data_IF_337814574763
#
_entry.id   IF_337814574763
#
_cell.length_a   1.000
_cell.length_b   1.000
_cell.length_c   1.000
_cell.angle_alpha   90.00
_cell.angle_beta   90.00
_cell.angle_gamma   90.00
#
_symmetry.space_group_name_H-M   'P 1'
#
loop_
_entity.id
_entity.type
_entity.pdbx_description
1 polymer ?
#
# COMPACT_ATOMS: atom_id res chain seq x y z
N UNK A 1 6.60 14.94 58.89
CA UNK A 1 7.02 15.59 57.58
C UNK A 1 6.66 15.03 56.43
N UNK A 2 6.62 13.46 56.31
CA UNK A 2 6.03 12.72 55.31
C UNK A 2 4.83 12.89 54.42
N UNK A 3 3.54 13.28 55.10
CA UNK A 3 2.18 13.26 54.57
C UNK A 3 2.33 14.49 54.15
N UNK A 4 2.35 15.70 54.41
CA UNK A 4 2.59 16.95 53.90
C UNK A 4 3.35 17.06 52.45
N UNK A 5 4.16 16.42 51.97
CA UNK A 5 4.83 16.49 51.19
C UNK A 5 3.76 15.68 50.01
N UNK A 6 3.23 14.69 50.66
CA UNK A 6 2.03 13.99 49.70
C UNK A 6 1.47 14.30 49.79
N UNK A 7 0.65 15.48 50.46
CA UNK A 7 -0.73 16.02 50.02
C UNK A 7 -0.37 17.33 49.21
N UNK A 8 0.81 17.96 49.35
CA UNK A 8 1.32 18.73 48.61
C UNK A 8 1.54 17.99 46.84
N UNK A 9 1.89 16.86 46.46
CA UNK A 9 2.14 16.22 45.38
C UNK A 9 0.79 15.98 44.81
N UNK A 10 -0.54 15.58 45.69
CA UNK A 10 -1.56 15.36 45.16
C UNK A 10 -2.31 16.43 44.65
N UNK A 11 -1.99 17.59 45.10
CA UNK A 11 -3.02 18.91 45.12
C UNK A 11 -2.22 19.33 43.72
N UNK A 12 -0.81 19.23 43.47
CA UNK A 12 -0.09 19.58 42.30
C UNK A 12 -0.75 18.53 41.25
N UNK A 13 -0.97 17.61 41.06
CA UNK A 13 -1.56 16.56 40.63
C UNK A 13 -2.91 16.64 39.97
N UNK A 14 -4.14 16.99 40.65
CA UNK A 14 -4.98 17.55 40.79
C UNK A 14 -4.86 18.61 40.49
N UNK A 15 -4.11 19.27 40.28
CA UNK A 15 -3.67 20.77 39.28
C UNK A 15 -3.71 20.85 37.99
N UNK A 16 -2.87 19.92 37.92
CA UNK A 16 -2.32 19.43 36.12
C UNK A 16 -3.41 18.73 35.69
N UNK A 17 -4.38 17.40 35.89
CA UNK A 17 -5.24 17.40 35.61
C UNK A 17 -6.61 17.92 35.38
N UNK A 18 -6.83 18.41 36.28
CA UNK A 18 -7.99 20.19 35.96
C UNK A 18 -6.97 21.06 34.41
N UNK A 19 -5.78 21.37 34.95
CA UNK A 19 -5.11 21.97 33.59
C UNK A 19 -5.59 20.91 31.85
N UNK A 20 -5.14 19.93 31.95
CA UNK A 20 -5.66 19.01 31.06
C UNK A 20 -7.00 18.61 30.59
N UNK A 21 -8.14 18.98 31.56
CA UNK A 21 -9.19 18.81 31.06
C UNK A 21 -9.66 20.22 30.43
N UNK A 22 -9.48 21.26 30.80
CA UNK A 22 -9.71 22.32 30.14
C UNK A 22 -9.26 22.31 29.10
N UNK A 23 -7.79 22.07 28.64
CA UNK A 23 -7.19 21.94 27.07
C UNK A 23 -8.31 21.17 26.55
N UNK A 24 -8.31 19.70 27.04
CA UNK A 24 -9.32 18.82 26.23
C UNK A 24 -10.61 19.56 25.70
N UNK A 25 -11.17 20.32 26.62
CA UNK A 25 -12.43 20.60 26.51
C UNK A 25 -12.28 22.15 25.33
N UNK A 26 -11.00 22.69 25.16
CA UNK A 26 -11.08 23.77 24.22
C UNK A 26 -10.67 23.29 22.58
N UNK A 27 -9.74 22.00 23.06
CA UNK A 27 -9.59 21.09 21.65
C UNK A 27 -10.80 21.00 21.05
N UNK A 28 -12.03 20.37 21.86
CA UNK A 28 -13.01 19.67 21.79
C UNK A 28 -13.80 21.04 20.75
N UNK A 29 -13.84 22.14 21.25
CA UNK A 29 -14.69 23.28 21.30
C UNK A 29 -13.66 23.53 19.53
N UNK A 30 -12.51 23.64 19.35
CA UNK A 30 -11.61 24.12 18.06
C UNK A 30 -12.03 22.92 17.07
N UNK A 31 -12.49 21.43 17.62
CA UNK A 31 -12.59 20.71 16.46
C UNK A 31 -14.07 20.69 16.33
N UNK A 32 -15.10 21.04 16.52
CA UNK A 32 -16.50 21.47 16.15
C UNK A 32 -16.21 22.86 15.32
N UNK A 33 -15.73 23.58 15.30
CA UNK A 33 -15.33 24.94 14.65
C UNK A 33 -14.37 24.80 13.26
N UNK A 34 -13.59 23.59 13.34
CA UNK A 34 -12.82 23.10 12.10
C UNK A 34 -13.90 22.69 11.02
N UNK A 35 -14.04 23.26 9.71
CA UNK A 35 -14.90 22.57 8.72
C UNK A 35 -14.89 21.35 8.59
N UNK A 36 -15.85 20.35 8.94
CA UNK A 36 -15.72 19.12 8.50
C UNK A 36 -15.69 19.04 7.49
N UNK A 37 -14.78 17.71 7.16
CA UNK A 37 -13.99 17.23 5.93
C UNK A 37 -15.18 17.12 4.68
N UNK A 38 -14.81 18.14 3.44
CA UNK A 38 -15.75 18.02 2.47
C UNK A 38 -16.03 16.82 1.68
N UNK A 39 -14.64 16.05 1.78
CA UNK A 39 -14.37 15.18 1.23
C UNK A 39 -14.89 13.98 1.79
N UNK A 40 -15.58 12.90 1.31
CA UNK A 40 -15.86 11.78 1.86
C UNK A 40 -14.95 10.59 0.73
N UNK A 41 -14.61 9.77 1.50
CA UNK A 41 -13.17 9.14 1.05
C UNK A 41 -14.12 7.49 1.50
N UNK A 42 -14.24 6.50 0.29
CA UNK A 42 -14.50 5.46 0.75
C UNK A 42 -13.51 4.63 -0.23
N UNK A 43 -13.54 3.52 0.10
CA UNK A 43 -13.00 2.15 -1.21
C UNK A 43 -14.07 1.98 -1.63
N UNK A 44 -14.08 1.37 -3.05
CA UNK A 44 -14.65 0.99 -3.98
C UNK A 44 -15.26 -0.26 -3.13
N UNK A 45 -15.17 -1.06 -2.46
CA UNK A 45 -15.83 -2.06 -1.87
C UNK A 45 -14.92 -2.26 -0.25
N UNK A 46 -15.39 -3.23 0.68
CA UNK A 46 -15.10 -3.47 1.98
C UNK A 46 -13.81 -3.85 2.03
N UNK A 47 -13.13 -3.53 2.70
CA UNK A 47 -11.30 -3.47 2.74
C UNK A 47 -11.18 -5.46 3.01
N UNK A 48 -11.97 -5.42 4.07
CA UNK A 48 -12.39 -7.12 3.81
C UNK A 48 -12.40 -7.90 2.34
N UNK A 49 -13.02 -7.61 1.61
CA UNK A 49 -13.05 -7.91 0.39
C UNK A 49 -12.25 -7.91 -0.70
N UNK A 50 -11.59 -6.13 -0.38
CA UNK A 50 -10.43 -6.50 -0.94
C UNK A 50 -9.27 -7.34 -0.65
N UNK A 51 -9.53 -7.46 0.64
CA UNK A 51 -8.13 -7.87 1.41
C UNK A 51 -8.32 -9.47 0.76
N UNK A 52 -9.56 -10.27 1.06
CA UNK A 52 -10.00 -11.01 0.36
C UNK A 52 -9.19 -11.70 -0.60
N UNK A 53 -9.82 -10.55 -1.77
CA UNK A 53 -9.49 -11.34 -3.47
C UNK A 53 -8.06 -10.63 -3.39
N UNK A 54 -7.37 -9.95 -2.75
CA UNK A 54 -5.84 -9.74 -3.07
C UNK A 54 -5.06 -11.11 -2.34
N UNK A 55 -5.59 -12.01 -1.67
CA UNK A 55 -5.50 -13.31 -0.93
C UNK A 55 -5.24 -14.05 -2.35
N UNK A 56 -6.48 -13.95 -2.54
CA UNK A 56 -7.01 -15.46 -3.41
C UNK A 56 -6.38 -14.68 -4.79
N UNK A 57 -5.85 -13.79 -5.07
CA UNK A 57 -4.40 -13.88 -6.19
C UNK A 57 -3.87 -14.09 -6.13
N UNK A 58 -3.17 -14.00 -4.40
CA UNK A 58 -1.87 -13.79 -4.20
C UNK A 58 -1.67 -15.84 -4.37
N UNK A 59 -2.38 -16.62 -3.56
CA UNK A 59 -2.66 -18.15 -3.55
C UNK A 59 -2.56 -18.20 -5.20
N UNK A 60 -3.65 -18.32 -5.84
CA UNK A 60 -3.31 -18.69 -7.06
C UNK A 60 -2.40 -18.58 -8.32
N UNK A 61 -1.55 -17.27 -8.11
CA UNK A 61 -0.14 -17.45 -8.52
C UNK A 61 1.21 -17.93 -7.89
N UNK A 62 0.80 -18.17 -6.34
CA UNK A 62 1.78 -19.15 -6.00
C UNK A 62 1.70 -20.39 -6.62
N UNK A 63 0.40 -21.08 -6.30
CA UNK A 63 0.17 -22.38 -7.40
C UNK A 63 0.44 -22.47 -8.64
N UNK A 64 0.17 -21.72 -9.19
CA UNK A 64 0.42 -22.15 -10.74
C UNK A 64 1.71 -21.56 -11.31
N UNK A 65 3.06 -21.76 -10.23
CA UNK A 65 3.83 -20.92 -10.96
C UNK A 65 4.94 -22.77 -11.23
N UNK A 66 5.86 -22.34 -12.49
CA UNK A 66 6.75 -23.47 -12.87
C UNK A 66 7.34 -24.78 -12.06
N UNK A 67 7.15 -25.21 -11.64
CA UNK A 67 8.58 -26.55 -10.92
C UNK A 67 10.10 -26.70 -11.55
N UNK A 68 10.38 -26.03 -12.88
CA UNK A 68 11.82 -25.84 -13.33
C UNK A 68 12.17 -24.91 -13.00
N UNK A 69 12.18 -23.83 -12.01
CA UNK A 69 12.95 -22.58 -11.46
C UNK A 69 12.48 -22.43 -9.86
N UNK A 70 13.53 -22.24 -9.32
CA UNK A 70 13.56 -21.74 -7.68
C UNK A 70 13.07 -20.59 -7.37
N UNK A 71 12.79 -19.31 -8.60
CA UNK A 71 12.39 -17.89 -8.14
C UNK A 71 11.47 -18.07 -9.57
N UNK A 72 10.78 -17.10 -8.85
CA UNK A 72 9.27 -16.31 -9.77
C UNK A 72 8.98 -15.17 -8.82
N UNK A 73 8.23 -14.03 -9.81
CA UNK A 73 8.33 -12.79 -9.93
C UNK A 73 7.52 -12.39 -10.51
N UNK A 74 6.52 -11.74 -9.04
CA UNK A 74 5.21 -11.17 -9.61
C UNK A 74 5.30 -9.50 -9.02
N UNK A 75 4.67 -8.57 -10.25
CA UNK A 75 4.52 -7.16 -9.95
C UNK A 75 3.24 -7.08 -9.10
N UNK A 76 2.64 -6.95 -8.48
CA UNK A 76 1.13 -6.36 -8.07
C UNK A 76 1.15 -4.84 -8.17
N UNK A 77 0.06 -4.35 -8.82
CA UNK A 77 0.24 -3.09 -9.67
C UNK A 77 -0.80 -2.57 -8.07
N UNK A 78 -0.03 -1.27 -7.13
CA UNK A 78 0.03 -0.62 -6.35
C UNK A 78 -1.69 0.61 -6.62
N UNK A 79 -3.09 0.34 -6.22
CA UNK A 79 -3.84 1.46 -6.90
C UNK A 79 -4.43 1.55 -5.63
N UNK A 80 -5.58 3.09 -5.70
CA UNK A 80 -6.09 3.41 -4.52
C UNK A 80 -7.41 3.12 -4.18
N UNK A 81 -8.04 2.31 -5.03
CA UNK A 81 -9.56 1.86 -5.02
C UNK A 81 -9.81 2.96 -3.97
N UNK A 82 -9.98 4.43 -4.20
CA UNK A 82 -10.40 5.39 -3.64
C UNK A 82 -11.51 5.94 -4.42
N UNK A 83 -12.95 5.97 -4.37
CA UNK A 83 -13.75 6.84 -4.45
C UNK A 83 -13.85 8.35 -3.92
N UNK A 84 -13.76 8.80 -4.85
CA UNK A 84 -13.92 10.22 -4.29
C UNK A 84 -15.23 11.03 -4.38
N UNK A 85 -16.05 11.03 -2.87
CA UNK A 85 -17.41 12.01 -3.52
C UNK A 85 -17.40 13.44 -3.04
N UNK A 86 -17.51 14.50 -3.74
CA UNK A 86 -17.81 16.14 -3.64
C UNK A 86 -18.98 16.58 -3.53
N UNK A 87 -19.27 17.53 -2.55
CA UNK A 87 -20.79 17.87 -2.13
C UNK A 87 -21.05 18.91 -3.02
N UNK A 88 -20.36 19.44 -4.11
CA UNK A 88 -20.91 20.67 -4.56
C UNK A 88 -20.26 20.00 -6.32
N UNK A 89 -21.58 20.91 -7.14
CA UNK A 89 -21.75 20.76 -8.73
C UNK A 89 -20.33 21.63 -9.30
N UNK A 90 -19.30 20.93 -9.05
CA UNK A 90 -17.97 21.94 -10.15
C UNK A 90 -18.55 21.30 -11.41
N UNK A 91 -18.20 21.28 -12.76
CA UNK A 91 -18.00 20.76 -13.61
C UNK A 91 -17.01 19.85 -14.44
N UNK A 92 -17.03 19.14 -14.88
CA UNK A 92 -16.14 17.99 -15.04
C UNK A 92 -15.21 18.05 -16.44
N UNK A 93 -14.00 19.05 -15.84
CA UNK A 93 -12.74 19.02 -16.73
C UNK A 93 -11.67 18.30 -16.21
N UNK A 94 -11.72 17.41 -15.63
CA UNK A 94 -10.42 16.50 -15.00
C UNK A 94 -11.34 14.31 -15.83
N UNK A 95 -11.29 14.49 -16.85
CA UNK A 95 -11.68 13.44 -17.58
C UNK A 95 -10.61 12.25 -17.38
N UNK A 96 -9.76 12.01 -17.09
CA UNK A 96 -8.14 11.20 -17.10
C UNK A 96 -7.72 10.98 -15.67
N UNK A 97 -8.59 11.29 -14.82
CA UNK A 97 -7.69 10.87 -13.25
C UNK A 97 -8.92 9.80 -11.93
N UNK A 98 -9.87 9.56 -12.86
CA UNK A 98 -10.72 9.28 -11.89
C UNK A 98 -11.36 7.70 -12.59
N UNK A 99 -10.22 7.03 -13.30
CA UNK A 99 -10.67 5.63 -13.25
C UNK A 99 -10.06 4.75 -12.12
N UNK A 100 -11.52 4.71 -11.30
CA UNK A 100 -11.35 3.84 -9.89
C UNK A 100 -10.74 2.43 -10.22
N UNK A 101 -10.10 1.86 -9.31
CA UNK A 101 -9.77 0.02 -9.46
C UNK A 101 -11.00 -0.55 -9.33
N UNK A 102 -11.48 -1.61 -9.43
CA UNK A 102 -12.29 -2.59 -9.01
C UNK A 102 -12.15 -3.79 -8.14
N UNK A 103 -12.58 -3.32 -7.05
CA UNK A 103 -12.52 -4.58 -5.61
C UNK A 103 -12.03 -5.46 -6.25
N UNK A 104 -12.81 -6.53 -7.67
CA UNK A 104 -12.58 -7.90 -8.39
C UNK A 104 -11.32 -7.50 -9.76
N UNK A 105 -10.41 -6.44 -9.67
CA UNK A 105 -9.32 -6.79 -11.00
C UNK A 105 -8.20 -6.30 -10.46
N UNK A 106 -7.04 -6.87 -10.77
CA UNK A 106 -5.69 -6.76 -10.27
C UNK A 106 -4.54 -6.08 -11.33
N UNK A 107 -3.91 -5.50 -11.75
CA UNK A 107 -3.07 -5.54 -12.82
C UNK A 107 -1.63 -5.83 -12.05
N UNK A 108 -1.25 -6.66 -12.85
CA UNK A 108 -0.06 -7.51 -12.68
C UNK A 108 1.23 -7.54 -13.79
N UNK A 109 2.34 -7.73 -13.21
CA UNK A 109 3.62 -8.06 -14.43
C UNK A 109 4.06 -9.47 -14.00
N UNK A 110 3.96 -10.21 -14.71
CA UNK A 110 4.90 -11.10 -13.85
C UNK A 110 6.02 -11.63 -14.93
N UNK A 111 6.99 -12.47 -14.27
CA UNK A 111 8.44 -13.06 -14.72
C UNK A 111 8.52 -14.24 -14.39
N UNK A 112 8.52 -15.48 -14.67
CA UNK A 112 9.20 -16.33 -15.03
C UNK A 112 10.51 -16.70 -15.00
N UNK A 113 11.86 -16.82 -14.87
CA UNK A 113 12.70 -17.11 -15.65
C UNK A 113 13.42 -18.60 -16.26
N UNK A 114 12.20 -18.87 -16.41
CA UNK A 114 12.51 -20.67 -16.91
C UNK A 114 12.51 -20.53 -18.01
N UNK A 115 13.66 -20.04 -18.89
CA UNK A 115 14.09 -19.42 -20.13
C UNK A 115 15.36 -18.18 -20.68
N UNK A 116 15.92 -17.85 -21.44
CA UNK A 116 16.82 -16.95 -21.53
C UNK A 116 16.25 -16.23 -22.19
N UNK A 117 15.16 -15.98 -22.21
CA UNK A 117 14.76 -14.71 -22.42
C UNK A 117 13.60 -14.11 -22.30
N UNK A 118 13.36 -13.99 -20.86
CA UNK A 118 11.48 -14.33 -19.83
C UNK A 118 11.31 -12.52 -19.70
N UNK A 119 10.78 -11.74 -20.96
CA UNK A 119 9.99 -10.63 -20.72
C UNK A 119 8.81 -10.73 -19.54
N UNK A 120 8.64 -9.72 -19.16
CA UNK A 120 7.78 -9.13 -18.42
C UNK A 120 6.33 -9.36 -19.16
N UNK A 121 5.64 -10.25 -18.56
CA UNK A 121 4.36 -10.74 -18.79
C UNK A 121 3.22 -9.66 -18.52
N UNK A 122 2.77 -8.23 -18.43
CA UNK A 122 1.69 -7.46 -17.91
C UNK A 122 0.68 -8.20 -18.40
N UNK A 123 -0.66 -7.83 -16.97
CA UNK A 123 -1.53 -8.48 -17.45
C UNK A 123 -2.52 -8.46 -16.27
N UNK A 124 -3.99 -8.73 -16.54
CA UNK A 124 -4.89 -8.61 -14.89
C UNK A 124 -5.33 -9.90 -14.63
N UNK A 125 -5.61 -9.87 -13.51
CA UNK A 125 -6.63 -10.79 -12.70
C UNK A 125 -8.05 -9.99 -12.63
N UNK A 126 -9.00 -10.73 -13.36
CA UNK A 126 -10.11 -10.42 -13.01
C UNK A 126 -11.13 -11.85 -11.75
N UNK A 127 -11.49 -11.55 -11.27
CA UNK A 127 -11.96 -12.21 -9.98
C UNK A 127 -13.51 -12.34 -10.25
N UNK A 128 -14.16 -13.73 -10.84
CA UNK A 128 -15.42 -13.61 -10.98
C UNK A 128 -16.34 -13.67 -9.51
N UNK A 129 -17.18 -12.47 -9.46
CA UNK A 129 -18.12 -12.62 -8.62
C UNK A 129 -19.44 -13.03 -8.98
N UNK A 130 -19.86 -14.12 -8.51
CA UNK A 130 -21.41 -14.44 -8.52
C UNK A 130 -21.91 -13.39 -7.96
N UNK A 131 -23.34 -12.99 -9.02
CA UNK A 131 -24.14 -12.04 -8.29
C UNK A 131 -24.60 -12.39 -7.32
N UNK A 132 -24.32 -12.06 -6.10
CA UNK A 132 -25.53 -12.25 -4.94
C UNK A 132 -26.46 -11.84 -4.96
N UNK A 133 -27.57 -13.13 -4.97
CA UNK A 133 -29.19 -12.95 -5.32
C UNK A 133 -29.38 -12.14 -3.80
N UNK A 134 -28.97 -10.89 -3.46
CA UNK A 134 -29.49 -9.64 -2.67
C UNK A 134 -30.82 -9.09 -3.60
N UNK A 135 -31.72 -8.76 -3.08
CA UNK A 135 -32.90 -8.22 -3.30
C UNK A 135 -33.14 -6.65 -3.23
N UNK A 136 -33.51 -6.49 -4.51
CA UNK A 136 -33.85 -4.64 -4.31
C UNK A 136 -32.94 -3.67 -4.21
N UNK A 137 -32.29 -3.42 -5.28
CA UNK A 137 -31.77 -1.45 -5.32
C UNK A 137 -31.52 -1.73 -6.95
N UNK A 138 -31.92 -1.31 -7.82
CA UNK A 138 -31.71 -1.11 -8.72
C UNK A 138 -30.40 0.22 -8.74
N UNK A 139 -28.82 -0.39 -9.15
CA UNK A 139 -28.22 0.66 -8.69
C UNK A 139 -27.86 0.78 -10.60
N UNK A 140 -28.14 1.86 -11.07
CA UNK A 140 -27.74 1.93 -12.42
C UNK A 140 -26.02 1.94 -12.82
N UNK A 141 -24.77 1.38 -12.64
CA UNK A 141 -24.00 1.30 -12.53
C UNK A 141 -23.41 1.38 -14.12
N UNK A 142 -23.12 2.46 -14.87
CA UNK A 142 -22.95 2.42 -16.08
C UNK A 142 -21.85 1.58 -16.71
N UNK A 143 -21.45 0.21 -16.94
CA UNK A 143 -20.65 -0.30 -17.02
C UNK A 143 -20.52 0.25 -18.76
N UNK A 144 -18.87 0.48 -18.61
CA UNK A 144 -18.58 0.31 -19.76
C UNK A 144 -18.59 -0.84 -20.71
N UNK A 145 -18.75 -1.06 -21.91
CA UNK A 145 -19.54 -2.17 -22.39
C UNK A 145 -18.83 -3.49 -22.14
N UNK A 146 -19.69 -4.07 -21.32
CA UNK A 146 -19.24 -5.32 -21.35
C UNK A 146 -18.92 -5.65 -22.96
N UNK A 147 -17.95 -6.48 -23.18
CA UNK A 147 -17.65 -7.43 -24.87
C UNK A 147 -18.35 -8.96 -24.94
N UNK A 148 -20.25 -9.01 -25.12
CA UNK A 148 -20.48 -9.75 -24.94
C UNK A 148 -19.67 -11.17 -25.98
N UNK A 149 -18.66 -12.09 -25.16
CA UNK A 149 -18.09 -12.31 -25.96
C UNK A 149 -17.98 -14.04 -25.23
N UNK A 150 -18.37 -14.88 -25.99
CA UNK A 150 -18.79 -16.11 -25.40
C UNK A 150 -17.63 -17.26 -24.60
N UNK A 151 -18.28 -17.59 -23.67
CA UNK A 151 -17.43 -18.90 -22.15
C UNK A 151 -16.78 -19.33 -22.84
N UNK A 152 -16.98 -20.41 -23.74
CA UNK A 152 -16.40 -21.06 -24.45
C UNK A 152 -14.95 -21.43 -25.01
N UNK A 153 -14.15 -19.96 -25.11
CA UNK A 153 -12.69 -19.98 -25.55
C UNK A 153 -11.77 -19.73 -24.60
N UNK A 154 -11.63 -19.94 -23.43
CA UNK A 154 -10.91 -19.81 -22.11
C UNK A 154 -9.96 -20.91 -21.74
N UNK A 155 -8.84 -20.67 -22.15
CA UNK A 155 -7.76 -21.40 -22.16
C UNK A 155 -7.70 -21.92 -19.92
N UNK A 156 -7.51 -23.06 -19.90
CA UNK A 156 -7.40 -23.40 -18.29
C UNK A 156 -5.58 -23.19 -18.42
N UNK A 157 -5.06 -23.03 -17.07
CA UNK A 157 -3.69 -22.55 -17.03
C UNK A 157 -3.32 -23.38 -15.80
N UNK A 158 -2.61 -24.49 -16.45
CA UNK A 158 -1.91 -25.01 -15.21
C UNK A 158 -0.58 -24.81 -15.23
N UNK A 159 0.16 -23.70 -15.44
CA UNK A 159 1.21 -23.57 -15.34
C UNK A 159 1.15 -21.67 -15.83
N UNK A 160 1.69 -20.51 -15.21
CA UNK A 160 1.99 -19.72 -15.67
C UNK A 160 2.98 -19.30 -16.55
N UNK A 161 4.63 -20.06 -16.47
CA UNK A 161 5.36 -19.90 -16.60
C UNK A 161 5.25 -20.36 -18.35
N UNK A 162 4.06 -21.84 -18.85
CA UNK A 162 4.02 -21.76 -19.85
C UNK A 162 3.12 -20.37 -20.83
N UNK A 163 2.56 -19.28 -19.59
CA UNK A 163 1.77 -18.51 -20.51
C UNK A 163 3.10 -17.26 -20.91
N UNK A 164 3.63 -17.18 -19.82
CA UNK A 164 5.01 -16.18 -19.96
C UNK A 164 5.80 -16.36 -21.09
N UNK A 165 5.82 -18.00 -21.11
CA UNK A 165 6.92 -18.17 -22.47
C UNK A 165 6.02 -18.31 -23.85
N UNK A 166 4.92 -17.93 -23.84
CA UNK A 166 4.37 -17.66 -25.56
C UNK A 166 4.70 -16.41 -25.74
N UNK A 167 4.94 -16.07 -27.30
CA UNK A 167 5.18 -15.30 -28.08
C UNK A 167 4.25 -14.11 -27.62
N UNK A 168 4.65 -12.94 -27.33
CA UNK A 168 4.67 -11.72 -26.49
C UNK A 168 3.25 -11.23 -26.99
N UNK A 169 2.05 -11.64 -26.43
CA UNK A 169 0.91 -10.68 -26.33
C UNK A 169 1.09 -9.90 -25.85
N UNK A 170 0.87 -8.39 -26.39
CA UNK A 170 0.94 -7.27 -25.34
C UNK A 170 -0.16 -7.23 -24.02
N UNK A 171 -0.75 -7.77 -23.83
CA UNK A 171 -2.34 -8.31 -22.64
C UNK A 171 -2.75 -9.41 -22.79
N UNK A 172 -2.48 -9.71 -21.29
CA UNK A 172 -3.32 -11.02 -21.17
C UNK A 172 -4.13 -10.66 -19.86
N UNK A 173 -5.65 -11.47 -20.01
CA UNK A 173 -6.92 -11.26 -18.86
C UNK A 173 -6.25 -12.79 -18.60
N UNK A 174 -6.62 -12.57 -17.11
CA UNK A 174 -6.65 -14.04 -16.42
C UNK A 174 -7.95 -13.62 -15.74
N UNK A 175 -8.78 -14.73 -15.76
CA UNK A 175 -10.52 -15.05 -14.56
C UNK A 175 -9.58 -15.80 -14.07
N UNK A 176 -10.01 -15.83 -12.54
CA UNK A 176 -9.87 -16.21 -11.50
C UNK A 176 -11.56 -16.49 -10.85
N UNK A 177 -12.00 -17.99 -11.14
CA UNK A 177 -13.67 -18.79 -10.66
C UNK A 177 -13.67 -18.23 -9.28
N UNK A 178 -15.07 -19.07 -8.51
CA UNK A 178 -15.18 -19.28 -7.30
C UNK A 178 -14.41 -20.35 -6.78
N UNK A 179 -14.05 -21.49 -7.59
CA UNK A 179 -13.41 -22.83 -7.59
C UNK A 179 -11.88 -22.16 -6.94
N UNK A 180 -11.52 -21.66 -7.15
CA UNK A 180 -9.82 -21.33 -7.10
C UNK A 180 -9.46 -21.32 -8.87
N UNK A 181 -9.76 -21.96 -10.07
CA UNK A 181 -9.32 -21.94 -11.16
C UNK A 181 -8.86 -21.25 -12.15
N UNK A 182 -7.60 -20.55 -12.37
CA UNK A 182 -7.29 -19.93 -13.64
C UNK A 182 -7.66 -20.02 -14.96
N UNK A 183 -8.06 -19.17 -15.22
CA UNK A 183 -8.12 -19.21 -16.71
C UNK A 183 -7.43 -18.16 -17.34
N UNK A 184 -6.85 -18.47 -18.72
CA UNK A 184 -6.28 -16.82 -19.36
C UNK A 184 -7.46 -16.76 -20.84
N UNK A 185 -7.64 -15.48 -21.38
CA UNK A 185 -8.04 -15.01 -22.59
C UNK A 185 -6.90 -14.15 -23.16
N UNK A 186 -6.35 -14.03 -24.11
CA UNK A 186 -5.53 -12.99 -25.07
C UNK A 186 -6.67 -11.54 -25.11
N UNK A 187 -5.73 -10.93 -24.62
CA UNK A 187 -6.69 -9.23 -24.67
C UNK A 187 -6.58 -8.77 -26.24
N UNK A 188 -7.49 -8.38 -26.75
CA UNK A 188 -7.86 -7.52 -27.80
C UNK A 188 -7.64 -5.79 -27.89
N UNK A 189 -7.25 -5.73 -26.65
CA UNK A 189 -6.83 -3.70 -25.97
C UNK A 189 -5.20 -4.44 -26.49
N UNK A 190 -5.13 -3.79 -27.62
CA UNK A 190 -3.37 -2.80 -27.21
C UNK A 190 -3.73 -1.97 -26.12
N UNK A 191 -2.73 -2.58 -24.81
CA UNK A 191 -2.09 -1.79 -24.22
C UNK A 191 -1.42 -0.66 -24.47
N UNK A 192 -2.14 0.65 -24.33
CA UNK A 192 -2.07 1.99 -24.65
C UNK A 192 -0.87 2.60 -23.25
N UNK A 193 -0.05 1.80 -22.76
CA UNK A 193 0.93 2.33 -21.65
C UNK A 193 2.04 1.30 -22.43
N UNK A 194 3.10 2.56 -22.46
CA UNK A 194 4.62 2.14 -22.78
C UNK A 194 5.21 1.52 -21.40
N UNK A 195 6.08 0.75 -21.57
CA UNK A 195 6.78 0.36 -20.75
C UNK A 195 8.38 0.50 -20.74
N UNK A 196 9.10 0.68 -19.69
CA UNK A 196 10.43 1.28 -19.60
C UNK A 196 11.23 -0.62 -20.08
N UNK A 197 12.54 -0.12 -20.82
CA UNK A 197 13.18 -1.54 -20.47
C UNK A 197 13.50 -2.04 -19.14
N UNK A 198 14.18 -1.11 -18.19
CA UNK A 198 14.47 -1.43 -16.73
C UNK A 198 13.71 -0.33 -16.11
N UNK A 199 13.12 -1.20 -15.05
CA UNK A 199 12.03 -0.96 -14.14
C UNK A 199 12.62 -0.18 -13.09
N UNK A 200 12.59 0.91 -12.62
CA UNK A 200 13.02 1.74 -11.45
C UNK A 200 12.75 1.00 -9.94
N UNK A 201 13.01 1.24 -9.07
CA UNK A 201 12.96 0.90 -7.61
C UNK A 201 12.43 2.56 -6.75
N UNK A 202 11.83 2.71 -5.81
CA UNK A 202 11.45 4.06 -5.17
C UNK A 202 13.00 4.61 -4.65
N UNK A 203 13.62 3.17 -4.13
CA UNK A 203 15.24 3.53 -3.43
C UNK A 203 15.84 4.51 -4.96
N UNK A 204 16.49 4.27 -6.07
CA UNK A 204 16.55 4.69 -7.31
C UNK A 204 16.28 5.80 -7.11
N UNK A 205 14.60 5.90 -7.13
CA UNK A 205 14.29 7.40 -7.27
C UNK A 205 14.36 8.17 -6.70
N UNK A 206 14.65 7.95 -5.81
CA UNK A 206 14.72 9.33 -4.53
C UNK A 206 15.38 10.22 -4.88
N UNK A 207 16.72 9.84 -4.52
CA UNK A 207 17.88 10.59 -5.06
C UNK A 207 17.42 11.94 -6.43
N UNK A 208 16.46 11.32 -7.02
CA UNK A 208 16.03 12.79 -8.29
C UNK A 208 14.61 13.15 -7.91
N UNK A 209 14.01 12.96 -6.67
CA UNK A 209 13.19 13.86 -6.38
C UNK A 209 13.60 15.37 -5.96
N UNK A 210 14.96 15.50 -5.43
CA UNK A 210 15.46 16.77 -5.32
C UNK A 210 15.18 17.77 -6.16
N UNK A 211 14.73 17.45 -7.78
CA UNK A 211 14.18 17.88 -8.81
C UNK A 211 12.83 18.13 -8.18
N UNK A 212 12.16 19.34 -8.41
CA UNK A 212 11.01 19.45 -8.10
C UNK A 212 10.01 18.57 -8.59
N UNK A 213 9.11 17.57 -8.01
CA UNK A 213 8.47 17.13 -8.65
C UNK A 213 7.00 17.68 -8.75
N UNK A 214 6.15 17.55 -9.65
CA UNK A 214 4.75 17.89 -9.35
C UNK A 214 4.07 17.38 -8.13
N UNK A 215 3.18 18.18 -7.57
CA UNK A 215 2.63 18.22 -6.15
C UNK A 215 1.73 17.43 -6.61
N UNK A 216 0.83 17.13 -7.62
CA UNK A 216 0.10 15.64 -8.71
C UNK A 216 0.90 14.52 -7.96
N UNK A 217 2.09 14.07 -8.53
CA UNK A 217 2.78 12.61 -8.27
C UNK A 217 3.25 12.68 -6.75
N UNK A 218 3.52 13.52 -6.32
CA UNK A 218 4.34 13.86 -4.73
C UNK A 218 2.87 13.03 -3.73
N UNK A 219 1.68 13.88 -3.98
CA UNK A 219 0.53 13.39 -3.46
C UNK A 219 0.08 12.15 -3.98
N UNK A 220 -0.18 12.12 -5.49
CA UNK A 220 -0.62 10.72 -5.53
C UNK A 220 0.17 9.37 -5.17
N UNK A 221 1.32 9.76 -5.18
CA UNK A 221 2.14 8.64 -4.72
C UNK A 221 2.08 8.06 -3.15
N UNK A 222 2.53 9.40 -2.10
CA UNK A 222 2.01 8.82 -0.56
C UNK A 222 0.49 8.29 -0.61
N UNK A 223 -0.33 8.88 -1.42
CA UNK A 223 -2.07 8.51 -1.28
C UNK A 223 -1.81 7.16 -1.66
N UNK A 224 -1.83 6.54 -2.29
CA UNK A 224 -1.32 5.06 -3.17
C UNK A 224 -0.72 4.52 -2.26
N UNK A 225 0.74 4.46 -1.41
CA UNK A 225 1.30 3.67 -0.27
C UNK A 225 0.22 3.85 0.74
N UNK A 226 -0.10 4.50 1.01
CA UNK A 226 -1.35 4.63 2.82
C UNK A 226 -2.20 4.14 2.39
N UNK A 227 -2.84 3.65 0.99
CA UNK A 227 -4.37 3.12 0.47
C UNK A 227 -3.83 1.46 0.80
N UNK A 228 -2.40 1.04 0.20
CA UNK A 228 -2.00 0.00 -0.13
C UNK A 228 -1.80 -0.84 1.18
N UNK A 229 -1.46 -0.02 2.29
CA UNK A 229 -1.28 -0.58 3.53
C UNK A 229 -2.73 -1.12 4.15
N UNK A 230 -4.11 -0.40 4.06
CA UNK A 230 -4.71 -0.99 4.31
C UNK A 230 -5.36 -2.08 3.46
N UNK A 231 -5.03 -2.05 2.34
CA UNK A 231 -5.91 -3.18 1.37
C UNK A 231 -4.40 -4.78 1.35
N UNK A 232 -3.46 -4.35 1.88
CA UNK A 232 -2.50 -5.32 1.84
C UNK A 232 -2.03 -5.79 2.75
N UNK A 233 -2.43 -5.34 4.25
CA UNK A 233 -1.31 -5.32 4.96
C UNK A 233 -1.53 -6.60 6.07
N UNK A 234 -2.76 -7.31 6.05
CA UNK A 234 -3.57 -8.68 6.42
C UNK A 234 -3.14 -9.35 4.92
N UNK A 235 -2.43 -9.47 4.27
CA UNK A 235 -2.68 -10.24 3.45
C UNK A 235 -1.06 -10.92 2.74
N UNK A 236 -0.86 -11.74 2.07
CA UNK A 236 0.65 -12.51 1.88
C UNK A 236 1.39 -11.93 0.97
N UNK A 237 0.85 -10.92 0.56
CA UNK A 237 1.86 -9.75 -0.03
C UNK A 237 2.44 -8.92 0.58
N UNK A 238 1.99 -8.87 1.40
CA UNK A 238 2.83 -7.45 2.42
C UNK A 238 3.22 -8.48 3.84
N UNK A 239 3.61 -9.84 3.79
CA UNK A 239 4.26 -10.66 4.73
C UNK A 239 5.34 -10.19 5.32
N UNK A 240 6.38 -9.70 4.65
CA UNK A 240 7.79 -9.25 5.08
C UNK A 240 7.70 -7.75 5.45
N UNK A 241 8.20 -6.89 6.18
CA UNK A 241 8.89 -6.05 6.26
C UNK A 241 8.50 -5.11 5.12
N UNK A 242 8.03 -4.29 5.22
CA UNK A 242 8.14 -3.54 3.44
C UNK A 242 9.29 -2.33 3.37
N UNK A 243 9.47 -2.40 2.14
CA UNK A 243 10.48 -1.82 1.93
C UNK A 243 10.54 -1.06 0.80
N UNK A 244 10.94 0.16 0.37
CA UNK A 244 11.05 1.11 -0.97
C UNK A 244 11.77 0.16 -2.01
N UNK A 245 12.98 -0.51 -1.57
CA UNK A 245 13.26 -1.62 -3.05
C UNK A 245 12.42 -2.35 -3.24
N UNK A 246 10.76 -2.81 -3.03
CA UNK A 246 9.91 -3.26 -3.19
C UNK A 246 8.87 -2.81 -4.01
N UNK A 247 9.34 -1.53 -3.78
CA UNK A 247 8.08 -0.67 -4.96
C UNK A 247 8.74 0.04 -5.74
N UNK A 248 8.47 -0.49 -7.12
CA UNK A 248 8.66 -0.22 -8.35
C UNK A 248 8.10 0.60 -9.48
N UNK A 249 8.77 0.72 -10.52
CA UNK A 249 8.11 1.73 -11.21
C UNK A 249 8.27 1.34 -12.74
N UNK A 250 7.42 0.46 -13.87
CA UNK A 250 7.89 -0.19 -14.66
C UNK A 250 7.21 0.86 -16.26
N UNK A 251 6.17 1.55 -15.97
CA UNK A 251 5.43 2.29 -17.27
C UNK A 251 6.36 3.67 -17.43
N UNK A 252 6.53 3.85 -18.54
CA UNK A 252 6.99 5.15 -19.04
C UNK A 252 6.17 5.97 -19.12
N UNK A 253 6.83 7.54 -18.81
CA UNK A 253 6.01 8.84 -19.04
C UNK A 253 7.47 9.71 -19.81
N UNK A 254 6.61 9.96 -20.87
CA UNK A 254 7.52 10.45 -22.03
C UNK A 254 7.31 12.22 -21.70
N UNK A 255 6.14 12.73 -20.55
CA UNK A 255 5.91 13.84 -20.36
C UNK A 255 6.35 14.52 -19.02
N UNK A 256 7.54 13.49 -18.66
CA UNK A 256 7.90 13.78 -16.97
C UNK A 256 9.26 14.39 -16.79
N UNK A 257 10.07 14.42 -16.19
CA UNK A 257 11.08 14.72 -15.47
C UNK A 257 11.90 13.50 -15.41
N UNK A 258 11.04 12.46 -15.32
CA UNK A 258 11.22 10.61 -14.85
C UNK A 258 11.03 10.42 -15.77
N UNK A 259 11.80 9.17 -16.24
CA UNK A 259 11.48 8.18 -17.58
C UNK A 259 10.44 7.45 -17.50
N UNK A 260 9.97 7.39 -15.96
CA UNK A 260 8.72 5.96 -15.17
C UNK A 260 7.44 7.67 -14.80
N UNK A 261 6.69 6.79 -14.82
CA UNK A 261 5.20 6.77 -14.67
C UNK A 261 5.04 6.59 -12.83
N UNK A 262 4.96 7.67 -12.02
CA UNK A 262 4.76 7.57 -10.26
C UNK A 262 3.28 7.51 -10.39
N UNK A 263 2.37 7.59 -10.65
CA UNK A 263 1.16 6.70 -11.07
C UNK A 263 1.18 5.36 -10.56
N UNK A 264 2.14 4.82 -11.20
CA UNK A 264 1.57 3.29 -11.32
C UNK A 264 2.96 2.23 -10.66
N UNK A 265 2.90 2.59 -9.58
CA UNK A 265 3.84 1.63 -8.47
C UNK A 265 3.42 0.43 -8.15
N UNK A 266 4.41 -0.83 -8.32
CA UNK A 266 3.89 -1.93 -8.27
C UNK A 266 4.66 -2.56 -7.00
N UNK A 267 3.91 -3.57 -6.12
CA UNK A 267 4.68 -4.28 -5.04
C UNK A 267 5.52 -5.67 -6.05
N UNK A 268 7.04 -5.64 -5.68
CA UNK A 268 7.05 -6.71 -5.84
C UNK A 268 7.29 -8.21 -4.92
N UNK A 269 6.98 -9.16 -5.77
CA UNK A 269 7.05 -10.72 -4.45
C UNK A 269 7.68 -11.38 -5.25
N UNK A 270 8.63 -12.25 -4.47
CA UNK A 270 9.05 -13.24 -4.86
C UNK A 270 8.53 -14.40 -4.56
N UNK A 271 8.54 -15.65 -5.48
CA UNK A 271 7.86 -16.72 -5.10
C UNK A 271 8.90 -17.98 -5.09
N UNK A 272 9.41 -18.29 -3.90
CA UNK A 272 10.41 -19.32 -4.23
C UNK A 272 9.83 -21.18 -4.21
N UNK A 273 10.48 -22.20 -4.89
CA UNK A 273 10.19 -23.24 -5.43
C UNK A 273 10.73 -23.36 -3.79
N UNK A 274 9.62 -24.95 -3.13
CA UNK A 274 9.50 -25.48 -1.61
C UNK A 274 8.79 -24.72 -0.72
N UNK A 275 8.66 -23.38 -0.46
CA UNK A 275 7.95 -22.51 0.46
C UNK A 275 6.71 -23.01 0.54
N UNK A 276 5.85 -24.09 -0.19
CA UNK A 276 4.32 -24.95 -0.02
C UNK A 276 4.24 -26.12 0.86
N UNK A 277 5.88 -26.50 1.43
CA UNK A 277 5.73 -27.57 2.06
C UNK A 277 4.82 -26.67 3.77
N UNK A 278 5.30 -25.81 3.94
CA UNK A 278 5.24 -25.48 5.29
C UNK A 278 3.80 -24.65 5.84
N UNK A 279 2.37 -24.37 4.21
CA UNK A 279 1.24 -24.01 4.70
C UNK A 279 0.59 -24.91 4.87
N UNK A 280 0.66 -26.09 4.91
CA UNK A 280 -0.49 -27.10 5.01
C UNK A 280 -0.81 -27.67 6.37
N UNK A 281 -0.05 -27.53 7.34
CA UNK A 281 0.09 -28.12 9.08
C UNK A 281 -0.04 -27.09 10.04
N UNK A 282 -0.89 -26.68 10.32
CA UNK A 282 -0.98 -25.82 11.75
C UNK A 282 -1.93 -26.65 11.99
N UNK A 283 -1.85 -28.01 12.39
CA UNK A 283 -2.54 -28.57 13.59
C UNK A 283 -1.34 -30.01 13.98
N UNK A 284 -0.47 -29.32 14.20
CA UNK A 284 -0.01 -30.50 15.64
C UNK A 284 1.58 -29.94 16.13
N UNK A 285 1.79 -30.11 17.24
CA UNK A 285 3.25 -29.70 17.68
C UNK A 285 3.94 -30.63 17.65
N UNK A 286 5.23 -30.73 17.52
CA UNK A 286 6.21 -31.41 18.12
C UNK A 286 7.36 -32.53 17.06
N UNK A 287 8.65 -32.46 17.28
CA UNK A 287 9.16 -33.50 16.42
C UNK A 287 9.67 -33.05 15.14
N UNK A 288 10.68 -32.37 14.50
CA UNK A 288 12.40 -32.82 14.73
C UNK A 288 12.95 -31.91 14.39
N UNK A 289 14.03 -32.05 15.06
CA UNK A 289 15.20 -30.71 15.15
C UNK A 289 15.93 -31.81 14.74
N UNK A 290 17.11 -31.24 13.68
CA UNK A 290 18.76 -31.90 13.27
C UNK A 290 18.71 -32.26 12.08
N UNK A 291 19.50 -31.34 11.04
CA UNK A 291 20.89 -31.18 10.37
C UNK A 291 21.18 -30.24 10.03
N UNK A 292 22.41 -29.44 10.34
CA UNK A 292 23.24 -28.76 9.23
C UNK A 292 22.72 -26.97 8.78
N UNK A 293 23.74 -26.55 9.58
CA UNK A 293 24.21 -25.23 9.25
C UNK A 293 23.03 -24.01 9.87
N UNK A 294 23.78 -23.06 10.26
CA UNK A 294 23.12 -21.90 11.71
C UNK A 294 23.57 -20.70 10.73
N UNK A 295 22.23 -19.65 10.21
CA UNK A 295 22.46 -18.33 10.67
C UNK A 295 21.86 -18.12 12.19
N UNK A 296 22.09 -17.35 12.68
CA UNK A 296 21.70 -16.32 13.50
C UNK A 296 20.34 -16.46 13.94
N UNK A 297 19.85 -16.66 14.71
CA UNK A 297 18.54 -16.27 15.17
C UNK A 297 18.37 -14.91 15.49
N UNK A 298 17.51 -14.18 14.72
CA UNK A 298 16.78 -12.81 15.22
C UNK A 298 15.94 -13.41 16.66
N UNK A 299 15.96 -12.32 17.59
CA UNK A 299 14.93 -12.89 19.38
C UNK A 299 13.36 -12.63 18.55
N UNK A 300 12.63 -13.67 19.49
CA UNK A 300 11.66 -13.78 19.34
C UNK A 300 10.42 -12.77 20.12
N UNK A 301 10.59 -11.58 19.97
CA UNK A 301 9.34 -10.56 20.19
C UNK A 301 8.62 -10.50 19.03
N UNK A 302 7.67 -10.87 19.41
CA UNK A 302 6.35 -10.78 18.22
C UNK A 302 6.53 -9.53 17.84
N UNK A 303 7.16 -9.03 17.03
CA UNK A 303 6.61 -7.32 16.87
C UNK A 303 5.36 -7.70 15.89
N UNK A 304 4.29 -7.21 16.31
CA UNK A 304 3.21 -6.75 15.18
C UNK A 304 3.22 -6.68 13.85
N UNK A 305 3.53 -7.19 12.61
CA UNK A 305 3.93 -7.14 11.31
C UNK A 305 2.99 -5.62 10.57
N UNK A 306 1.98 -5.44 11.47
CA UNK A 306 1.75 -3.80 11.06
C UNK A 306 2.27 -3.07 11.33
N UNK A 307 2.56 -3.18 12.40
CA UNK A 307 3.26 -1.73 13.29
C UNK A 307 4.48 -1.83 12.54
N UNK A 308 5.64 -2.75 11.82
CA UNK A 308 6.62 -2.69 11.51
C UNK A 308 6.66 -1.62 9.98
N UNK A 309 5.54 -2.23 9.69
CA UNK A 309 4.91 -2.10 7.65
C UNK A 309 4.87 -0.66 8.31
N UNK A 310 3.96 0.25 9.05
CA UNK A 310 3.64 1.65 9.36
C UNK A 310 4.65 2.21 9.86
N UNK A 311 5.91 2.13 10.41
CA UNK A 311 7.25 2.38 10.57
C UNK A 311 7.85 2.83 9.44
N UNK A 312 7.88 1.32 8.27
CA UNK A 312 8.22 1.67 7.08
C UNK A 312 7.92 2.70 6.22
N UNK A 313 6.29 2.68 5.98
CA UNK A 313 5.76 3.57 5.32
C UNK A 313 6.07 5.21 6.09
N UNK A 314 6.00 5.25 6.96
CA UNK A 314 6.42 6.54 7.92
C UNK A 314 7.44 7.13 7.50
N UNK A 315 8.56 6.27 7.34
CA UNK A 315 10.01 6.63 6.80
C UNK A 315 10.07 6.93 5.45
N UNK A 316 9.03 6.00 4.31
CA UNK A 316 8.84 6.25 3.18
C UNK A 316 8.07 7.63 2.73
N UNK A 317 7.25 8.10 3.83
CA UNK A 317 6.58 9.11 3.29
C UNK A 317 7.54 10.31 3.56
N UNK A 318 8.34 10.57 5.26
CA UNK A 318 9.75 11.38 4.98
C UNK A 318 10.40 11.17 4.01
N UNK A 319 10.92 10.62 3.13
CA UNK A 319 11.71 10.61 1.97
C UNK A 319 10.67 11.08 0.49
N UNK A 320 10.00 10.69 0.14
CA UNK A 320 8.86 11.11 -0.96
C UNK A 320 8.91 12.71 -0.27
N UNK A 321 8.06 13.00 0.68
CA UNK A 321 8.12 14.65 1.24
C UNK A 321 9.02 15.71 1.08
N UNK A 322 10.64 15.12 1.48
CA UNK A 322 11.94 15.89 1.43
C UNK A 322 12.90 15.89 0.45
N UNK A 323 12.22 14.50 -0.26
CA UNK A 323 13.22 14.06 -1.49
C UNK A 323 14.56 13.41 -1.58
N UNK A 324 14.60 13.36 0.05
CA UNK A 324 15.87 12.36 0.30
C UNK A 324 15.71 11.19 0.55
N UNK A 325 16.54 10.56 0.24
CA UNK A 325 16.96 9.18 0.86
C UNK A 325 17.32 9.21 2.30
N UNK A 326 16.77 8.35 3.07
CA UNK A 326 17.23 8.36 4.52
C UNK A 326 18.88 7.83 4.78
N UNK A 327 19.31 7.15 3.73
CA UNK A 327 20.57 6.70 3.82
C UNK A 327 21.69 8.24 3.44
N UNK A 328 21.09 9.17 3.46
CA UNK A 328 21.77 10.78 2.76
C UNK A 328 21.82 11.08 4.21
N UNK A 329 20.96 10.87 5.57
CA UNK A 329 21.19 11.23 6.48
C UNK A 329 21.86 10.56 7.70
N UNK A 330 21.69 9.12 7.46
CA UNK A 330 23.22 8.68 8.17
C UNK A 330 24.68 8.50 7.46
N UNK A 331 25.19 8.59 8.56
CA UNK A 331 26.84 7.82 8.17
C UNK A 331 26.84 6.09 7.35
N UNK A 332 27.50 5.62 6.93
CA UNK A 332 27.63 4.41 6.36
C UNK A 332 27.64 3.33 7.77
N UNK A 333 28.24 3.69 9.09
CA UNK A 333 28.06 3.01 10.36
C UNK A 333 26.78 3.10 10.86
N UNK A 334 25.94 4.01 10.57
CA UNK A 334 25.09 4.00 10.98
C UNK A 334 23.97 3.33 10.24
N UNK A 335 24.14 3.41 8.93
CA UNK A 335 22.98 2.85 8.01
C UNK A 335 22.91 0.98 8.72
N UNK A 336 23.93 0.55 9.23
CA UNK A 336 24.00 -1.02 8.88
C UNK A 336 23.42 -1.21 10.78
N UNK A 337 23.40 -0.47 11.68
CA UNK A 337 22.77 -0.10 12.89
C UNK A 337 21.22 0.33 13.10
N UNK A 338 20.57 0.91 12.07
CA UNK A 338 19.33 2.09 12.24
C UNK A 338 18.60 1.19 11.40
N UNK A 339 18.56 1.05 10.40
CA UNK A 339 17.55 0.73 9.54
C UNK A 339 17.19 -1.01 9.99
N UNK A 340 18.14 -1.72 9.97
CA UNK A 340 17.54 -3.33 10.98
C UNK A 340 17.06 -3.11 12.00
N UNK A 341 17.27 -1.97 12.35
CA UNK A 341 16.39 -1.97 13.95
C UNK A 341 15.07 -1.32 14.24
N UNK A 342 14.22 -1.58 14.57
CA UNK A 342 12.39 -1.04 14.42
C UNK A 342 13.19 0.30 15.95
N UNK A 343 13.10 0.19 16.75
CA UNK A 343 13.45 0.99 17.66
C UNK A 343 14.92 2.18 17.08
N UNK A 344 15.69 2.21 16.67
CA UNK A 344 16.38 3.25 16.29
C UNK A 344 16.14 3.66 14.97
N UNK A 345 15.05 3.01 13.98
CA UNK A 345 14.02 3.91 12.77
C UNK A 345 13.11 4.74 13.47
N UNK A 346 12.00 3.89 14.54
CA UNK A 346 11.16 4.88 15.27
C UNK A 346 12.05 6.45 15.38
N UNK A 347 13.19 6.21 16.18
CA UNK A 347 13.64 7.84 16.62
C UNK A 347 14.23 8.75 15.92
N UNK A 348 15.00 8.08 14.69
CA UNK A 348 15.36 8.64 13.47
C UNK A 348 13.87 9.37 13.12
N UNK A 349 12.94 8.40 12.79
CA UNK A 349 11.68 9.39 12.19
C UNK A 349 11.26 10.21 12.95
N UNK A 350 10.82 10.04 14.53
CA UNK A 350 10.26 11.11 15.30
C UNK A 350 11.71 12.15 15.38
N UNK A 351 12.36 12.17 14.99
CA UNK A 351 13.81 13.78 15.06
C UNK A 351 13.57 14.28 13.91
N UNK A 352 13.68 13.73 12.78
CA UNK A 352 13.57 13.80 11.31
C UNK A 352 12.16 14.62 10.82
N UNK A 353 10.79 13.98 11.67
CA UNK A 353 9.68 14.59 11.69
C UNK A 353 9.31 16.08 11.93
N UNK A 354 10.55 15.78 13.56
CA UNK A 354 10.23 17.48 14.22
C UNK A 354 10.92 18.14 13.32
N UNK A 355 12.22 17.91 12.65
CA UNK A 355 13.21 19.07 12.33
C UNK A 355 12.62 19.81 11.25
N UNK A 356 12.35 18.59 9.91
CA UNK A 356 11.20 19.37 9.08
C UNK A 356 9.91 19.82 9.49
N UNK A 357 9.57 19.76 10.47
CA UNK A 357 7.85 20.76 11.16
C UNK A 357 8.79 22.06 11.63
N UNK A 358 9.88 21.90 12.42
CA UNK A 358 10.47 23.48 12.50
C UNK A 358 10.90 24.10 11.53
N UNK A 359 11.58 23.59 10.60
CA UNK A 359 11.89 23.89 9.21
C UNK A 359 10.57 24.72 8.21
N UNK A 360 9.69 24.86 8.98
CA UNK A 360 8.14 24.23 7.70
C UNK A 360 8.65 24.39 6.71
N UNK A 361 9.73 22.93 5.94
CA UNK A 361 9.56 22.19 4.90
C UNK A 361 8.67 21.26 4.98
N UNK A 362 8.16 21.01 5.68
CA UNK A 362 6.62 19.74 5.84
C UNK A 362 5.55 20.18 5.45
N UNK A 363 4.35 19.67 4.64
CA UNK A 363 2.80 20.03 4.61
C UNK A 363 2.18 19.56 6.47
N UNK A 364 1.06 20.21 6.21
CA UNK A 364 0.62 19.75 7.22
C UNK A 364 0.16 18.21 7.26
N UNK A 365 -0.36 18.15 5.78
CA UNK A 365 -1.07 16.63 5.64
C UNK A 365 -0.24 15.72 5.93
N UNK A 366 1.37 15.60 5.24
CA UNK A 366 2.72 14.88 5.34
C UNK A 366 2.28 14.80 6.77
N UNK A 367 2.59 15.84 7.47
CA UNK A 367 2.82 15.59 9.02
C UNK A 367 2.06 14.61 9.77
N UNK A 368 0.80 15.00 9.21
CA UNK A 368 -0.32 14.47 10.56
C UNK A 368 -0.41 12.56 9.67
N UNK A 369 0.03 12.74 8.11
CA UNK A 369 -0.16 11.18 7.87
C UNK A 369 0.95 10.45 7.76
N UNK A 370 2.64 10.86 8.47
CA UNK A 370 3.98 10.49 8.80
C UNK A 370 3.38 10.43 10.37
N UNK A 371 2.59 10.93 11.27
CA UNK A 371 2.57 10.87 12.96
C UNK A 371 1.42 10.05 13.13
N UNK A 372 0.85 9.59 12.11
CA UNK A 372 -0.15 8.63 12.67
C UNK A 372 0.50 7.24 12.17
N UNK A 373 0.85 7.56 11.20
CA UNK A 373 2.04 6.08 10.84
C UNK A 373 2.59 5.94 12.06
N UNK A 374 3.43 6.39 12.68
CA UNK A 374 4.71 6.27 13.83
C UNK A 374 3.55 6.20 15.35
N UNK A 375 2.62 6.66 15.31
CA UNK A 375 1.28 6.38 16.42
C UNK A 375 0.70 5.23 15.83
N UNK A 376 0.20 4.53 15.08
CA UNK A 376 -0.16 3.12 14.91
C UNK A 376 1.45 2.08 14.72
N UNK A 377 2.67 2.14 14.83
CA UNK A 377 3.51 1.78 15.16
C UNK A 377 3.74 1.34 16.73
N UNK A 378 3.23 2.10 17.58
CA UNK A 378 3.34 2.56 18.81
C UNK A 378 2.20 1.80 19.45
N UNK A 379 0.96 1.84 19.12
CA UNK A 379 -0.34 1.15 19.25
C UNK A 379 -0.29 -0.24 18.74
N UNK A 380 -0.05 -1.44 20.29
CA UNK A 380 -0.88 -2.60 20.29
C UNK A 380 -1.71 -3.48 19.85
N UNK A 381 -2.78 -2.52 19.85
CA UNK A 381 -3.76 -2.82 19.37
C UNK A 381 -4.34 -2.19 17.71
N UNK A 382 -3.39 -1.61 16.89
CA UNK A 382 -3.41 -1.04 15.87
C UNK A 382 -3.70 -2.34 15.08
N UNK A 383 -4.79 -2.65 14.36
CA UNK A 383 -5.49 -3.48 13.65
C UNK A 383 -6.14 -2.69 12.27
N UNK A 384 -6.09 -3.01 10.99
CA UNK A 384 -6.75 -2.41 10.00
C UNK A 384 -8.24 -3.26 10.47
N UNK A 385 -8.36 -4.50 10.48
CA UNK A 385 -9.11 -5.54 10.55
C UNK A 385 -10.82 -4.81 11.33
N UNK A 386 -10.12 -3.74 12.37
CA UNK A 386 -11.29 -3.40 13.45
C UNK A 386 -11.79 -1.60 12.48
N UNK A 387 -13.15 -1.67 12.25
CA UNK A 387 -13.18 -0.30 11.62
C UNK A 387 -13.64 1.09 12.16
N UNK A 388 -13.15 0.93 13.63
CA UNK A 388 -12.88 2.12 14.06
C UNK A 388 -11.53 2.44 14.21
N UNK A 389 -10.64 1.73 14.13
CA UNK A 389 -9.21 1.69 14.35
C UNK A 389 -9.04 2.33 12.71
N UNK A 390 -9.73 1.75 12.04
CA UNK A 390 -9.08 1.69 10.20
C UNK A 390 -9.73 3.21 9.85
N UNK A 391 -11.30 3.22 10.32
CA UNK A 391 -11.86 4.81 10.18
C UNK A 391 -11.18 5.77 10.47
N UNK A 392 -10.43 5.48 12.15
CA UNK A 392 -9.67 7.00 12.37
C UNK A 392 -7.75 7.03 12.17
N UNK A 393 -7.57 5.90 11.62
CA UNK A 393 -6.61 6.12 10.82
C UNK A 393 -6.78 6.92 9.40
N UNK A 394 -7.62 6.44 8.88
CA UNK A 394 -8.24 6.82 7.28
C UNK A 394 -8.12 8.20 7.41
N UNK A 395 -8.95 8.72 8.57
CA UNK A 395 -9.18 10.36 8.69
C UNK A 395 -8.04 11.47 9.17
N UNK A 396 -6.91 10.16 9.54
CA UNK A 396 -5.97 11.21 10.40
C UNK A 396 -4.78 11.32 8.87
N UNK A 397 -4.84 10.17 8.35
CA UNK A 397 -3.49 9.50 7.44
C UNK A 397 -3.92 9.93 5.62
N UNK A 398 -4.56 9.55 5.24
CA UNK A 398 -5.57 9.78 3.64
C UNK A 398 -6.35 10.67 3.63
N UNK A 399 -7.03 11.52 4.47
CA UNK A 399 -7.86 12.17 3.86
C UNK A 399 -7.84 13.65 3.76
N UNK A 400 -6.48 14.01 5.19
CA UNK A 400 -5.89 15.36 5.28
C UNK A 400 -4.59 15.30 3.20
N UNK A 401 -4.37 14.23 3.08
CA UNK A 401 -3.50 14.40 2.01
C UNK A 401 -4.32 14.70 0.62
N UNK A 402 -5.65 13.92 0.75
CA UNK A 402 -6.37 14.34 -0.91
C UNK A 402 -7.13 15.74 -0.30
N UNK A 403 -7.57 16.13 0.78
CA UNK A 403 -7.76 17.46 0.89
C UNK A 403 -6.78 18.71 0.66
N UNK A 404 -5.52 18.27 0.71
CA UNK A 404 -4.35 19.61 0.88
C UNK A 404 -3.95 19.21 -0.91
N UNK A 405 -3.41 18.05 -1.21
CA UNK A 405 -3.67 18.09 -2.69
C UNK A 405 -4.91 18.74 -3.59
N UNK A 406 -5.92 18.42 -3.13
CA UNK A 406 -7.24 19.27 -3.75
C UNK A 406 -7.06 20.90 -3.69
N UNK A 407 -6.65 21.06 -2.74
CA UNK A 407 -6.38 22.50 -2.29
C UNK A 407 -5.43 22.94 -2.91
N UNK A 408 -4.18 22.17 -3.33
CA UNK A 408 -3.12 22.82 -3.75
C UNK A 408 -3.50 23.39 -5.59
N UNK A 409 -4.11 21.63 -6.16
CA UNK A 409 -4.49 21.82 -7.72
C UNK A 409 -5.50 22.79 -7.81
N UNK A 410 -6.67 23.06 -7.27
CA UNK A 410 -7.70 23.74 -7.57
C UNK A 410 -8.19 25.09 -6.81
N UNK A 411 -7.36 25.61 -5.28
CA UNK A 411 -7.22 26.45 -4.79
C UNK A 411 -8.38 26.25 -3.83
N UNK A 412 -8.98 27.06 -2.81
CA UNK A 412 -9.93 26.74 -1.74
C UNK A 412 -11.24 26.77 -2.52
N UNK A 413 -12.22 25.81 -1.42
CA UNK A 413 -13.37 25.63 -1.79
C UNK A 413 -14.10 26.98 -2.05
N UNK A 414 -14.85 27.17 -3.34
CA UNK A 414 -15.60 28.60 -2.96
C UNK A 414 -16.63 28.38 -2.26
#
# INVERSE_FOLDING_TARGET
>A
MKKNRVKAALERLEACTRMIDVWTTRADRLQDETPQSRLKLKFSASLGTIQENATKVHQVISRNWCNDNPVHVARLLLEQRLVRSKKTKRPLQAASLNLVAQATCFGLSLRGDCNASSQWLNSEIKIDELPSSSAGTVRMTISVPEDDHDPTNLQHITSLCKVVRQPPHPFVVFCLNDKGCLKSRPSLKETAADYVQQSLSLEALLPHFEAKLPITEVYGLAITLIASIFQLNHTPWLETKWSKRDIVFARANSNMPLTVDLRYPSLVKKFYQGALLQISTSKSSQLIQKLGASPRRPDPTPVNRTCSNLLALAIMLLEISSGRPVERRLGDDQIINVLPNDQSGLQLAEGWLKEEKSHGRLSCAFSQAILACLQGYLNPDANFDDDEYCNAFKEKALLPLEEEMEFLLFGPPK
#
